data_IF_076554453681
#
_entry.id   IF_076554453681
#
_cell.length_a   1.000
_cell.length_b   1.000
_cell.length_c   1.000
_cell.angle_alpha   90.00
_cell.angle_beta   90.00
_cell.angle_gamma   90.00
#
_symmetry.space_group_name_H-M   'P 1'
#
loop_
_entity.id
_entity.type
_entity.pdbx_description
1 polymer ?
#
# COMPACT_ATOMS: atom_id res chain seq x y z
N UNK A 1 -0.50 18.42 6.10
CA UNK A 1 -0.59 17.37 5.92
C UNK A 1 0.27 16.66 5.19
N UNK A 2 0.77 15.32 5.02
CA UNK A 2 1.74 15.05 4.23
C UNK A 2 1.13 14.00 3.54
N UNK A 3 0.78 13.70 2.49
CA UNK A 3 0.53 12.41 1.86
C UNK A 3 1.56 11.42 0.98
N UNK A 4 1.30 10.43 1.44
CA UNK A 4 2.67 9.41 0.43
C UNK A 4 1.33 8.65 -0.50
N UNK A 5 2.07 9.17 -1.81
CA UNK A 5 1.34 8.83 -3.41
C UNK A 5 2.08 7.77 -3.71
N UNK A 6 2.12 6.53 -4.57
CA UNK A 6 2.79 5.81 -5.50
C UNK A 6 3.53 6.64 -6.75
N UNK A 7 4.51 6.29 -6.24
CA UNK A 7 5.13 6.92 -7.84
C UNK A 7 5.13 6.30 -9.43
N UNK A 8 4.16 5.46 -8.89
CA UNK A 8 3.74 4.49 -10.47
C UNK A 8 2.71 5.17 -10.90
N UNK A 9 1.61 4.21 -9.77
CA UNK A 9 0.11 4.86 -10.57
C UNK A 9 -0.46 6.01 -9.89
N UNK A 10 0.56 6.88 -9.49
CA UNK A 10 -0.16 8.18 -9.24
C UNK A 10 -0.81 7.95 -7.73
N UNK A 11 -1.85 7.10 -7.16
CA UNK A 11 -2.91 7.16 -6.60
C UNK A 11 -1.93 7.58 -4.39
N UNK A 12 -2.80 8.09 -3.86
CA UNK A 12 -2.46 8.56 -2.87
C UNK A 12 -3.07 7.22 -1.50
N UNK A 13 -1.87 6.75 -0.97
CA UNK A 13 -2.09 5.53 -0.24
C UNK A 13 -2.23 5.71 1.09
N UNK A 14 -1.41 6.76 1.72
CA UNK A 14 -1.88 6.46 3.20
C UNK A 14 -1.18 8.28 3.51
N UNK A 15 -1.49 8.94 4.43
CA UNK A 15 -1.10 10.26 4.62
C UNK A 15 -0.09 9.95 6.36
N UNK A 16 0.22 10.72 6.63
CA UNK A 16 1.41 10.97 7.63
C UNK A 16 0.59 10.94 9.29
N UNK A 17 -0.65 10.97 9.19
CA UNK A 17 -2.04 10.85 10.23
C UNK A 17 -1.51 9.64 10.81
N UNK A 18 -1.24 8.72 10.55
CA UNK A 18 -1.08 6.81 10.93
C UNK A 18 0.08 6.93 11.36
N UNK A 19 0.70 8.35 10.94
CA UNK A 19 2.75 7.43 12.19
C UNK A 19 2.88 6.38 11.43
N UNK A 20 3.51 6.70 10.26
CA UNK A 20 4.06 5.28 9.61
C UNK A 20 5.87 5.10 10.39
N UNK A 21 6.08 3.89 10.39
CA UNK A 21 7.28 3.74 11.14
C UNK A 21 8.40 3.21 10.10
N UNK A 22 9.53 3.45 9.49
CA UNK A 22 10.48 2.89 8.82
C UNK A 22 11.34 1.76 9.50
N UNK A 23 10.65 0.46 8.65
CA UNK A 23 11.27 -0.44 9.02
C UNK A 23 11.50 -1.02 7.66
N UNK A 24 13.37 -1.26 7.96
CA UNK A 24 14.09 -1.65 6.49
C UNK A 24 13.95 -0.81 5.53
N UNK A 25 13.42 -1.16 4.41
CA UNK A 25 13.07 -0.53 2.89
C UNK A 25 11.88 0.40 3.17
N UNK A 26 10.61 -0.11 3.72
CA UNK A 26 9.23 0.10 3.99
C UNK A 26 8.82 0.61 5.21
N UNK A 27 7.93 1.38 4.56
CA UNK A 27 6.68 2.07 6.15
C UNK A 27 5.94 0.83 6.25
N UNK A 28 5.62 0.65 7.80
CA UNK A 28 4.61 0.09 8.10
C UNK A 28 3.43 1.22 8.73
N UNK A 29 2.44 0.79 8.89
CA UNK A 29 1.03 1.47 9.25
C UNK A 29 0.54 0.93 9.83
N UNK A 30 0.53 0.91 11.09
CA UNK A 30 -0.88 0.49 11.40
C UNK A 30 -2.21 0.79 11.55
N UNK A 31 -3.04 -0.10 11.78
CA UNK A 31 -4.35 0.08 10.84
C UNK A 31 -5.44 -0.38 12.45
N UNK A 32 -6.75 0.50 12.37
CA UNK A 32 -7.61 0.26 13.19
C UNK A 32 -8.81 -0.01 12.75
N UNK A 33 -9.92 -1.19 13.17
CA UNK A 33 -11.46 -1.21 12.64
C UNK A 33 -11.75 0.30 13.18
N UNK A 34 -12.70 1.23 12.23
CA UNK A 34 -13.33 2.18 12.04
C UNK A 34 -14.89 1.98 12.07
N UNK A 35 -15.86 2.44 12.80
CA UNK A 35 -17.35 2.58 12.06
C UNK A 35 -17.43 4.15 11.15
N UNK A 36 -17.76 3.48 9.91
CA UNK A 36 -18.24 5.12 8.90
C UNK A 36 -19.93 4.61 8.64
N UNK A 37 -20.33 5.74 8.75
CA UNK A 37 -21.37 5.78 8.59
C UNK A 37 -22.29 6.07 6.98
N UNK A 38 -23.32 5.54 6.47
CA UNK A 38 -23.39 4.87 5.26
C UNK A 38 -24.01 6.32 4.45
N UNK A 39 -23.86 7.24 4.46
CA UNK A 39 -23.78 8.64 4.09
C UNK A 39 -22.11 8.40 3.59
N UNK A 40 -21.12 8.42 4.02
CA UNK A 40 -19.60 8.26 3.82
C UNK A 40 -19.18 7.27 3.19
N UNK A 41 -20.36 6.25 2.35
CA UNK A 41 -19.88 4.85 1.74
C UNK A 41 -20.32 5.84 0.07
N UNK A 42 -19.36 6.15 -0.63
CA UNK A 42 -19.49 6.16 -2.28
C UNK A 42 -19.26 4.97 -2.77
N UNK A 43 -20.65 4.14 -2.67
CA UNK A 43 -21.05 2.90 -3.23
C UNK A 43 -21.83 3.07 -4.47
N UNK A 44 -21.42 3.44 -5.41
CA UNK A 44 -21.74 3.68 -6.91
C UNK A 44 -23.02 2.44 -6.88
N UNK A 45 -24.12 3.42 -7.58
CA UNK A 45 -25.21 2.68 -7.99
C UNK A 45 -25.37 1.02 -8.15
N UNK A 46 -25.47 0.43 -7.45
CA UNK A 46 -26.31 -0.96 -8.21
C UNK A 46 -27.13 -1.32 -6.80
N UNK A 47 -27.95 -0.58 -6.20
CA UNK A 47 -29.11 -1.59 -5.37
C UNK A 47 -30.18 -2.25 -6.49
N UNK A 48 -29.25 -3.40 -6.42
CA UNK A 48 -30.38 -4.38 -6.63
C UNK A 48 -31.89 -4.61 -5.49
N UNK A 49 -32.48 -3.56 -5.92
CA UNK A 49 -33.88 -3.61 -4.96
C UNK A 49 -34.74 -5.20 -4.56
N UNK A 50 -34.51 -5.93 -3.83
CA UNK A 50 -35.61 -6.82 -3.57
C UNK A 50 -34.80 -7.41 -2.23
N UNK A 51 -35.07 -6.78 -1.05
CA UNK A 51 -35.61 -8.03 -0.17
C UNK A 51 -35.89 -6.50 1.11
N UNK A 52 -36.88 -6.36 1.45
CA UNK A 52 -36.90 -6.01 2.63
C UNK A 52 -37.88 -6.14 3.94
N UNK A 53 -37.44 -6.56 4.81
CA UNK A 53 -38.02 -6.32 6.18
C UNK A 53 -37.12 -6.97 7.31
N UNK A 54 -37.28 -5.69 8.28
CA UNK A 54 -36.63 -6.07 9.74
C UNK A 54 -35.39 -6.31 9.88
N UNK A 55 -34.49 -4.71 9.93
CA UNK A 55 -34.15 -4.43 11.34
C UNK A 55 -33.34 -3.12 11.62
N UNK A 56 -34.18 -2.24 12.52
CA UNK A 56 -33.65 -0.79 12.78
C UNK A 56 -31.92 -1.14 13.15
N UNK A 57 -31.41 0.16 13.04
CA UNK A 57 -29.49 0.41 13.26
C UNK A 57 -28.81 -0.35 12.22
N UNK A 58 -28.95 -0.52 10.81
CA UNK A 58 -27.57 -1.31 10.63
C UNK A 58 -26.81 -0.22 9.32
N UNK A 59 -27.05 0.59 9.92
CA UNK A 59 -25.98 2.07 8.85
C UNK A 59 -25.22 2.15 8.66
N UNK A 60 -24.15 1.59 9.60
CA UNK A 60 -22.88 2.09 10.43
C UNK A 60 -21.65 0.40 9.67
N UNK A 61 -21.16 0.61 8.92
CA UNK A 61 -19.83 -0.26 8.44
C UNK A 61 -18.69 0.39 9.18
N UNK A 62 -18.02 -1.60 9.68
CA UNK A 62 -16.66 -1.13 10.17
C UNK A 62 -15.94 -1.58 8.80
N UNK A 63 -14.96 -0.63 8.96
CA UNK A 63 -13.88 -0.67 7.26
C UNK A 63 -12.71 -0.68 8.43
N UNK A 64 -11.41 -1.13 7.92
CA UNK A 64 -9.94 -0.49 8.20
C UNK A 64 -9.90 0.41 7.89
N UNK A 65 -9.14 1.66 8.46
CA UNK A 65 -9.29 3.04 8.40
C UNK A 65 -8.02 3.59 7.24
N UNK A 66 -7.33 2.58 7.19
CA UNK A 66 -6.06 2.97 6.19
C UNK A 66 -6.87 2.79 4.99
N UNK A 67 -7.69 1.51 4.84
CA UNK A 67 -8.41 1.01 3.23
C UNK A 67 -8.93 2.01 2.67
N UNK A 68 -10.01 2.25 4.05
CA UNK A 68 -11.03 3.53 3.72
C UNK A 68 -10.21 4.88 3.14
N UNK A 69 -9.52 5.55 3.84
CA UNK A 69 -8.29 6.88 3.73
C UNK A 69 -7.95 6.78 2.39
N UNK A 70 -7.27 5.65 2.13
CA UNK A 70 -6.10 5.82 0.95
C UNK A 70 -7.39 5.08 -0.32
N UNK A 71 -8.49 4.74 -0.16
CA UNK A 71 -9.35 3.85 -0.80
C UNK A 71 -8.63 2.74 -1.32
N UNK A 72 -8.00 1.77 -0.75
CA UNK A 72 -7.60 0.95 -1.09
C UNK A 72 -8.38 -0.50 -1.95
N UNK A 73 -8.20 -0.91 -2.63
CA UNK A 73 -8.52 -2.01 -3.80
C UNK A 73 -8.33 -3.76 -3.18
N UNK A 74 -9.05 -4.24 -2.86
CA UNK A 74 -8.51 -5.86 -2.13
C UNK A 74 -8.39 -6.55 -3.45
N UNK A 75 -7.29 -7.36 -3.41
CA UNK A 75 -6.71 -8.15 -5.18
C UNK A 75 -6.21 -9.52 -4.40
N UNK A 76 -6.33 -10.11 -5.52
CA UNK A 76 -5.59 -11.26 -5.33
C UNK A 76 -4.35 -12.01 -6.09
N UNK A 77 -3.51 -12.74 -5.56
CA UNK A 77 -2.33 -12.91 -6.16
C UNK A 77 -1.82 -14.60 -5.66
N UNK A 78 -1.80 -15.68 -7.04
CA UNK A 78 -0.78 -16.57 -6.47
C UNK A 78 0.61 -16.37 -5.91
N UNK A 79 1.63 -17.14 -5.11
CA UNK A 79 3.01 -16.48 -5.31
C UNK A 79 3.78 -16.57 -6.77
N UNK A 80 3.11 -17.34 -7.64
CA UNK A 80 3.76 -17.64 -8.66
C UNK A 80 3.44 -15.94 -9.42
N UNK A 81 2.46 -15.59 -9.32
CA UNK A 81 2.04 -14.17 -9.97
C UNK A 81 2.34 -12.73 -8.85
N UNK A 82 2.10 -12.83 -8.31
CA UNK A 82 3.35 -12.08 -7.03
C UNK A 82 4.55 -12.53 -7.59
N UNK A 83 4.96 -12.67 -8.12
CA UNK A 83 6.86 -13.26 -8.40
C UNK A 83 6.90 -12.50 -9.33
N UNK A 84 6.40 -12.72 -10.55
CA UNK A 84 6.16 -12.01 -11.35
C UNK A 84 6.02 -10.47 -11.67
N UNK A 85 5.21 -10.19 -10.82
CA UNK A 85 4.22 -8.93 -10.80
C UNK A 85 5.70 -7.84 -9.98
N UNK A 86 6.02 -8.44 -8.96
CA UNK A 86 6.80 -7.48 -7.79
C UNK A 86 8.47 -7.27 -8.68
N UNK A 87 8.66 -8.10 -9.86
CA UNK A 87 9.61 -8.22 -10.67
C UNK A 87 9.91 -6.92 -11.47
N UNK A 88 8.52 -6.80 -12.45
CA UNK A 88 7.88 -6.35 -12.94
C UNK A 88 8.16 -4.91 -12.38
N UNK A 89 7.36 -4.49 -11.29
CA UNK A 89 7.13 -3.21 -10.57
C UNK A 89 8.56 -2.79 -9.81
N UNK A 90 9.90 -3.78 -9.49
CA UNK A 90 10.92 -3.40 -9.36
C UNK A 90 11.75 -2.61 -10.32
N UNK A 91 11.39 -3.38 -11.38
CA UNK A 91 12.48 -2.98 -12.82
C UNK A 91 11.49 -1.11 -12.81
N UNK A 92 10.56 -1.18 -13.04
CA UNK A 92 9.93 0.22 -13.05
C UNK A 92 9.94 1.20 -12.32
N UNK A 93 10.36 0.71 -10.57
CA UNK A 93 11.29 1.51 -9.37
C UNK A 93 12.23 1.77 -9.70
N UNK A 94 13.66 0.71 -10.15
CA UNK A 94 14.35 1.15 -10.85
C UNK A 94 15.32 2.04 -11.05
N UNK A 95 14.45 2.22 -12.03
CA UNK A 95 14.64 3.45 -13.51
C UNK A 95 14.25 4.68 -12.64
N UNK A 96 13.22 4.88 -12.22
CA UNK A 96 12.54 5.87 -11.09
C UNK A 96 13.32 6.65 -10.26
N UNK A 97 13.82 5.69 -9.22
CA UNK A 97 15.01 5.88 -8.26
C UNK A 97 16.50 6.32 -8.97
N UNK A 98 16.31 5.67 -10.36
CA UNK A 98 17.73 6.57 -10.76
C UNK A 98 17.77 7.37 -11.54
N UNK A 99 16.96 7.72 -12.16
CA UNK A 99 16.54 9.11 -12.76
C UNK A 99 15.85 10.01 -11.29
N UNK A 100 15.77 10.05 -10.41
CA UNK A 100 15.60 11.01 -9.17
C UNK A 100 17.07 10.87 -8.59
N UNK A 101 18.19 9.92 -8.36
CA UNK A 101 19.05 10.37 -8.04
C UNK A 101 19.87 10.87 -9.08
N UNK A 102 19.83 11.16 -10.15
CA UNK A 102 20.49 11.79 -10.84
C UNK A 102 20.37 13.40 -11.30
N UNK A 103 18.78 13.95 -10.44
CA UNK A 103 18.85 14.90 -10.27
C UNK A 103 19.38 15.69 -9.20
N UNK A 104 19.60 14.75 -8.26
CA UNK A 104 20.11 15.42 -6.77
C UNK A 104 21.38 15.38 -7.06
N UNK A 105 21.84 16.86 -6.37
CA UNK A 105 23.13 17.35 -5.99
C UNK A 105 24.10 16.75 -4.86
N UNK A 106 24.40 15.35 -5.63
CA UNK A 106 25.37 14.35 -4.70
C UNK A 106 25.90 13.84 -5.16
N UNK A 107 27.19 13.11 -4.88
CA UNK A 107 28.44 12.81 -5.53
C UNK A 107 28.10 11.05 -6.41
N UNK A 108 28.55 10.38 -7.38
CA UNK A 108 28.13 9.47 -7.79
C UNK A 108 28.53 7.97 -7.17
N UNK A 109 28.92 8.02 -6.37
CA UNK A 109 29.40 7.43 -5.29
C UNK A 109 28.03 7.22 -4.19
N UNK A 110 27.92 8.43 -4.37
CA UNK A 110 26.47 7.88 -3.30
C UNK A 110 25.18 7.84 -3.63
N UNK A 111 25.03 8.76 -5.01
CA UNK A 111 24.17 7.78 -5.86
C UNK A 111 24.25 5.96 -5.92
N UNK A 112 25.34 5.68 -6.21
CA UNK A 112 25.51 3.95 -6.27
C UNK A 112 25.28 3.60 -4.91
N UNK A 113 25.36 3.87 -3.70
CA UNK A 113 24.96 3.40 -2.41
C UNK A 113 23.56 3.52 -2.52
N UNK A 114 23.23 4.97 -2.54
CA UNK A 114 21.73 4.79 -2.44
C UNK A 114 20.93 4.06 -3.43
N UNK A 115 21.57 3.71 -4.81
CA UNK A 115 21.05 2.67 -5.54
C UNK A 115 20.97 0.89 -4.69
N UNK A 116 22.06 0.94 -4.30
CA UNK A 116 22.45 -0.69 -3.68
C UNK A 116 21.85 -0.58 -2.68
N UNK A 117 21.58 0.19 -1.44
CA UNK A 117 20.75 0.47 -0.78
C UNK A 117 18.85 -0.30 -1.07
N UNK A 118 18.43 0.44 -1.86
CA UNK A 118 17.16 0.55 -2.38
C UNK A 118 17.42 -1.29 -3.01
N UNK A 119 17.85 -1.68 -3.45
CA UNK A 119 18.02 -3.04 -4.34
C UNK A 119 17.80 -3.88 -3.38
N UNK A 120 19.05 -4.07 -2.35
CA UNK A 120 18.78 -4.95 -1.13
C UNK A 120 18.19 -5.08 -0.62
N UNK A 121 17.43 -3.73 0.50
CA UNK A 121 16.16 -3.85 1.12
C UNK A 121 14.95 -4.36 0.54
N UNK A 122 14.72 -4.11 -1.31
CA UNK A 122 13.79 -4.19 -1.98
C UNK A 122 13.68 -5.50 -1.84
N UNK A 123 14.97 -6.60 -2.55
CA UNK A 123 15.41 -7.96 -2.29
C UNK A 123 14.96 -8.68 -0.91
N UNK A 124 15.51 -8.27 0.18
CA UNK A 124 14.95 -8.11 1.40
C UNK A 124 13.29 -8.79 1.74
N UNK A 125 12.76 -7.53 1.69
CA UNK A 125 11.75 -7.04 1.85
C UNK A 125 10.62 -8.46 0.61
N UNK A 126 10.73 -8.31 -0.66
CA UNK A 126 10.64 -9.55 -1.42
C UNK A 126 10.41 -10.85 -0.97
N UNK A 127 11.74 -11.09 0.01
CA UNK A 127 12.37 -12.69 0.21
C UNK A 127 11.23 -12.70 1.26
N UNK A 128 10.78 -11.93 2.41
CA UNK A 128 9.90 -12.20 3.28
C UNK A 128 8.56 -12.42 3.10
N UNK A 129 7.99 -11.68 2.02
CA UNK A 129 6.85 -11.79 1.78
C UNK A 129 6.26 -12.84 0.76
N UNK A 130 7.63 -13.54 -0.37
CA UNK A 130 7.30 -14.66 -0.46
C UNK A 130 7.44 -15.67 0.47
N UNK A 131 8.27 -15.86 1.05
CA UNK A 131 8.40 -16.61 2.88
C UNK A 131 7.20 -16.81 3.27
N UNK A 132 6.86 -15.63 3.37
CA UNK A 132 5.30 -15.65 4.32
C UNK A 132 4.12 -15.63 3.40
N UNK A 133 3.76 -15.93 2.55
CA UNK A 133 3.12 -15.46 1.07
C UNK A 133 1.33 -15.40 1.72
N UNK A 134 1.19 -16.71 2.74
CA UNK A 134 -0.15 -17.19 3.01
C UNK A 134 -0.86 -16.38 3.87
N UNK A 135 0.65 -15.29 4.64
CA UNK A 135 -0.14 -14.73 5.63
C UNK A 135 -0.88 -13.24 5.44
N UNK A 136 -0.03 -12.50 4.14
CA UNK A 136 -0.41 -11.35 3.55
C UNK A 136 -1.71 -11.14 2.76
N UNK A 137 -2.19 -10.75 2.53
CA UNK A 137 -3.65 -10.05 1.93
C UNK A 137 -3.02 -8.70 1.37
N UNK A 138 -3.46 -8.81 0.15
CA UNK A 138 -2.76 -7.78 -1.50
C UNK A 138 -4.00 -6.28 -1.74
N UNK A 139 -3.23 -5.48 -1.56
CA UNK A 139 -4.70 -4.05 -2.17
C UNK A 139 -3.82 -3.13 -2.55
N UNK A 140 -4.59 -2.61 -4.29
CA UNK A 140 -3.60 -1.75 -4.98
C UNK A 140 -4.16 -0.31 -4.47
N UNK A 141 -3.73 0.30 -5.21
CA UNK A 141 -4.69 2.11 -5.09
C UNK A 141 -6.25 1.74 -5.81
N UNK A 142 -6.14 3.24 -5.58
CA UNK A 142 -7.49 3.23 -6.38
C UNK A 142 -8.17 3.15 -7.87
N UNK A 143 -6.70 3.36 -8.89
CA UNK A 143 -6.75 3.28 -9.71
C UNK A 143 -6.86 1.70 -10.70
N UNK A 144 -6.51 0.70 -9.72
CA UNK A 144 -6.12 -0.61 -10.00
C UNK A 144 -5.12 -0.80 -10.81
N UNK A 145 -4.38 0.15 -11.17
CA UNK A 145 -2.97 -0.05 -11.85
C UNK A 145 -2.19 -1.31 -11.88
N UNK A 146 -2.26 -1.83 -12.45
CA UNK A 146 -1.45 -3.40 -12.52
C UNK A 146 -0.08 -3.33 -12.50
N UNK A 147 0.29 -1.89 -12.65
CA UNK A 147 1.76 -1.61 -12.43
C UNK A 147 2.36 -0.75 -11.44
N UNK A 148 0.89 -0.52 -10.53
CA UNK A 148 1.13 0.25 -9.38
C UNK A 148 1.74 -0.29 -8.15
N UNK A 149 2.16 0.10 -7.28
CA UNK A 149 2.50 -0.34 -5.55
C UNK A 149 1.25 -1.48 -5.10
N UNK A 150 1.56 -2.29 -5.12
CA UNK A 150 0.64 -3.53 -3.86
C UNK A 150 1.25 -2.95 -2.46
N UNK A 151 0.01 -2.75 -1.89
CA UNK A 151 0.27 -2.89 -0.67
C UNK A 151 -0.28 -3.84 0.32
N UNK A 152 0.77 -4.01 1.55
CA UNK A 152 0.88 -5.49 2.06
C UNK A 152 0.41 -5.85 3.17
N UNK A 153 -0.98 -5.70 3.87
CA UNK A 153 -1.56 -6.31 4.99
C UNK A 153 -0.91 -7.23 5.80
N UNK A 154 -0.83 -7.46 6.94
CA UNK A 154 -0.73 -8.31 7.62
C UNK A 154 -1.27 -8.09 8.91
N UNK A 155 -0.66 -9.11 10.03
CA UNK A 155 -1.26 -8.83 11.26
C UNK A 155 0.30 -8.65 12.37
N UNK A 156 0.32 -8.07 13.50
CA UNK A 156 0.95 -8.03 14.01
C UNK A 156 1.19 -9.23 15.30
N UNK A 157 2.24 -9.56 15.69
CA UNK A 157 2.62 -10.83 16.59
C UNK A 157 1.75 -10.86 17.50
N UNK A 158 1.15 -10.14 17.87
CA UNK A 158 -0.64 -10.33 18.62
C UNK A 158 -1.62 -10.72 18.11
N UNK A 159 -1.44 -11.11 16.84
CA UNK A 159 -2.61 -11.72 15.91
C UNK A 159 -4.06 -10.97 15.70
N UNK A 160 -4.14 -9.86 15.74
CA UNK A 160 -5.16 -8.91 16.16
C UNK A 160 -4.97 -7.41 15.65
N UNK A 161 -3.63 -6.84 15.02
CA UNK A 161 -3.15 -5.43 14.91
C UNK A 161 -2.97 -5.96 13.29
N UNK A 162 -3.66 -4.90 12.52
CA UNK A 162 -3.31 -5.15 11.29
C UNK A 162 -2.34 -3.73 11.28
N UNK A 163 -1.39 -4.45 9.84
CA UNK A 163 -0.70 -3.46 9.54
C UNK A 163 -0.42 -3.37 8.10
N UNK A 164 0.07 -2.57 7.45
CA UNK A 164 -0.06 -2.47 5.86
C UNK A 164 1.81 -2.28 5.94
N UNK A 165 2.30 -2.57 4.93
CA UNK A 165 3.65 -2.59 4.29
C UNK A 165 3.72 -1.67 3.15
N UNK A 166 4.31 -1.13 3.04
CA UNK A 166 4.73 -0.15 1.35
C UNK A 166 6.30 0.23 1.23
N UNK A 167 6.47 -0.08 -0.17
CA UNK A 167 7.93 0.21 -0.07
C UNK A 167 8.36 1.67 -0.14
N UNK A 168 8.94 2.17 0.77
CA UNK A 168 9.80 3.30 0.83
C UNK A 168 9.59 3.65 -0.25
N UNK A 169 10.73 3.60 -1.04
CA UNK A 169 11.42 4.05 -2.47
C UNK A 169 10.29 4.23 -3.34
N UNK A 170 9.16 3.31 -3.83
CA UNK A 170 8.07 3.81 -4.37
C UNK A 170 7.38 4.76 -4.36
N UNK A 171 7.21 5.63 -2.42
CA UNK A 171 6.44 6.67 -2.81
C UNK A 171 6.90 8.09 -2.68
N UNK A 172 6.18 9.09 -3.88
CA UNK A 172 6.62 10.09 -3.59
C UNK A 172 6.06 11.11 -2.25
N UNK A 173 6.63 11.68 -1.11
CA UNK A 173 5.89 12.82 -0.22
C UNK A 173 5.41 13.77 -0.56
N UNK A 174 4.32 14.36 -0.21
CA UNK A 174 3.41 15.43 -0.74
C UNK A 174 2.94 15.92 0.13
N UNK A 175 3.43 17.27 0.47
CA UNK A 175 3.10 18.53 1.44
C UNK A 175 1.73 19.05 1.20
N UNK A 176 0.34 18.73 2.07
CA UNK A 176 -1.17 19.68 1.40
C UNK A 176 -0.96 20.99 3.15
#
# INVERSE_FOLDING_TARGET
MQIFIDKVSGDELFSDAFKPKLVGAAYEVDCKMITIGVDEINTGANASAEDAAEQLDDSAKQVNDVIHSGRLRQTNFSKKTYGTYIKGYLKTLIKIVDEELQKEDITEEEKAKRMKAFKDGAQALVKQVLANFKDYEFYTGESCDPEGMVALLNYREDGVTPYFTFLKDGLKETKV
#
